data_IF_583952460979
#
_entry.id   IF_583952460979
#
_cell.length_a   1.000
_cell.length_b   1.000
_cell.length_c   1.000
_cell.angle_alpha   90.00
_cell.angle_beta   90.00
_cell.angle_gamma   90.00
#
_symmetry.space_group_name_H-M   'P 1'
#
loop_
_entity.id
_entity.type
_entity.pdbx_description
1 polymer ?
#
# COMPACT_ATOMS: atom_id res chain seq x y z
N UNK A 1 19.77 22.65 -7.15
CA UNK A 1 18.96 22.08 -6.21
C UNK A 1 18.14 21.01 -6.74
N UNK A 2 18.53 20.29 -7.73
CA UNK A 2 17.72 18.89 -8.50
C UNK A 2 18.94 17.28 -7.50
N UNK A 3 20.22 17.72 -8.00
CA UNK A 3 20.66 16.11 -7.50
C UNK A 3 20.31 15.91 -5.68
N UNK A 4 20.41 16.73 -4.67
CA UNK A 4 19.75 16.45 -3.78
C UNK A 4 19.05 15.98 -3.47
N UNK A 5 17.28 16.55 -3.80
CA UNK A 5 16.32 16.04 -3.31
C UNK A 5 16.26 14.95 -4.29
N UNK A 6 16.99 14.38 -5.26
CA UNK A 6 16.46 12.99 -5.99
C UNK A 6 17.50 11.89 -5.22
N UNK A 7 18.48 12.46 -4.57
CA UNK A 7 19.10 11.56 -3.42
C UNK A 7 18.10 11.28 -2.52
N UNK A 8 17.73 12.53 -1.65
CA UNK A 8 16.86 12.31 -0.25
C UNK A 8 15.46 11.13 -0.45
N UNK A 9 15.11 11.57 -2.01
CA UNK A 9 13.86 10.22 -2.51
C UNK A 9 14.29 9.03 -2.79
N UNK A 10 15.73 8.74 -2.75
CA UNK A 10 16.09 7.22 -3.21
C UNK A 10 16.07 7.20 -1.48
N UNK A 11 16.99 7.62 -0.96
CA UNK A 11 17.33 7.15 0.85
C UNK A 11 16.06 6.71 1.47
N UNK A 12 14.74 7.55 0.85
CA UNK A 12 13.38 7.39 1.49
C UNK A 12 13.01 5.82 0.90
N UNK A 13 12.92 5.93 -0.10
CA UNK A 13 12.13 4.67 -0.55
C UNK A 13 13.34 3.37 -0.32
N UNK A 14 14.52 3.34 0.20
CA UNK A 14 15.62 2.56 0.19
C UNK A 14 14.48 2.11 1.78
N UNK A 15 15.05 3.15 2.56
CA UNK A 15 14.56 2.82 4.06
C UNK A 15 13.06 2.15 3.95
N UNK A 16 12.33 2.94 3.25
CA UNK A 16 10.82 2.17 3.64
C UNK A 16 10.81 1.15 2.88
N UNK A 17 11.30 0.57 1.85
CA UNK A 17 11.28 -0.67 1.09
C UNK A 17 11.72 -1.86 2.45
N UNK A 18 13.02 -1.44 2.77
CA UNK A 18 13.59 -2.17 3.90
C UNK A 18 12.56 -2.43 5.20
N UNK A 19 12.00 -1.72 5.31
CA UNK A 19 10.76 -1.50 6.92
C UNK A 19 9.56 -2.63 6.48
N UNK A 20 9.55 -2.56 4.91
CA UNK A 20 8.43 -3.06 4.44
C UNK A 20 8.55 -4.44 4.58
N UNK A 21 9.73 -4.82 3.57
CA UNK A 21 10.13 -5.96 3.77
C UNK A 21 10.72 -7.04 5.00
N UNK A 22 10.69 -6.72 6.41
CA UNK A 22 11.33 -7.01 7.60
C UNK A 22 10.03 -7.21 8.27
N UNK A 23 8.86 -6.39 7.77
CA UNK A 23 7.34 -6.61 8.56
C UNK A 23 7.27 -7.58 7.45
N UNK A 24 6.87 -7.76 6.49
CA UNK A 24 6.28 -8.86 5.86
C UNK A 24 6.91 -10.36 6.01
N UNK A 25 8.42 -10.06 5.95
CA UNK A 25 9.45 -11.43 6.50
C UNK A 25 8.53 -11.91 7.93
N UNK A 26 8.95 -11.11 8.70
CA UNK A 26 8.21 -11.50 9.92
C UNK A 26 7.02 -11.86 10.35
N UNK A 27 6.09 -11.36 9.89
CA UNK A 27 4.65 -11.98 9.54
C UNK A 27 4.44 -13.26 8.91
N UNK A 28 4.96 -13.47 7.83
CA UNK A 28 5.67 -14.87 6.85
C UNK A 28 5.91 -15.87 8.00
N UNK A 29 6.79 -15.47 8.70
CA UNK A 29 7.09 -16.29 9.86
C UNK A 29 6.13 -16.64 10.83
N UNK A 30 6.00 -15.21 11.42
CA UNK A 30 4.41 -15.93 12.54
C UNK A 30 3.21 -16.81 12.27
N UNK A 31 3.04 -16.49 11.27
CA UNK A 31 1.79 -17.24 10.36
C UNK A 31 2.01 -18.72 9.06
N UNK A 32 3.29 -18.79 9.19
CA UNK A 32 4.07 -19.81 8.74
C UNK A 32 3.81 -19.99 7.32
N UNK A 33 3.60 -18.87 6.28
CA UNK A 33 3.89 -18.26 5.22
C UNK A 33 4.74 -18.45 4.23
N UNK A 34 4.99 -18.98 3.20
CA UNK A 34 5.52 -18.69 2.37
C UNK A 34 6.57 -17.46 1.77
N UNK A 35 7.45 -17.20 1.79
CA UNK A 35 7.97 -16.08 1.86
C UNK A 35 9.04 -15.99 0.51
N UNK A 36 8.83 -15.22 -0.29
CA UNK A 36 10.09 -15.20 -1.18
C UNK A 36 10.34 -13.76 -2.18
N UNK A 37 9.53 -12.90 -1.51
CA UNK A 37 9.58 -11.32 -1.81
C UNK A 37 11.13 -11.17 -1.83
N UNK A 38 11.73 -10.38 -2.55
CA UNK A 38 13.04 -9.67 -2.40
C UNK A 38 12.70 -8.06 -1.83
N UNK A 39 13.66 -7.06 -1.47
CA UNK A 39 13.47 -5.84 -1.13
C UNK A 39 13.50 -5.03 -2.43
N UNK A 40 14.41 -5.66 -3.38
CA UNK A 40 14.42 -4.82 -5.09
C UNK A 40 12.67 -4.60 -5.69
N UNK A 41 12.24 -5.75 -5.37
CA UNK A 41 10.92 -6.00 -6.00
C UNK A 41 10.27 -4.97 -5.49
N UNK A 42 10.44 -4.43 -3.88
CA UNK A 42 9.55 -3.49 -3.38
C UNK A 42 9.86 -2.02 -3.64
N UNK A 43 11.59 -1.97 -3.92
CA UNK A 43 12.18 -0.69 -4.39
C UNK A 43 11.62 -0.19 -5.94
N UNK A 44 11.35 -1.15 -6.75
CA UNK A 44 10.77 -1.31 -7.77
C UNK A 44 9.63 -0.66 -8.16
N UNK A 45 8.73 -1.36 -7.14
CA UNK A 45 7.29 -0.65 -6.80
C UNK A 45 7.09 0.93 -6.53
N UNK A 46 7.97 0.91 -5.45
CA UNK A 46 8.17 2.14 -4.70
C UNK A 46 8.14 3.67 -5.63
N UNK A 47 9.33 3.51 -6.78
CA UNK A 47 10.10 4.56 -7.64
C UNK A 47 8.82 4.51 -8.67
N UNK A 48 8.09 3.72 -8.89
CA UNK A 48 6.64 4.36 -9.53
C UNK A 48 5.82 4.94 -9.29
N UNK A 49 5.77 5.06 -7.58
CA UNK A 49 5.32 6.37 -6.69
C UNK A 49 3.75 6.10 -6.60
N UNK A 50 3.68 4.92 -7.77
CA UNK A 50 1.89 5.22 -7.31
C UNK A 50 1.11 3.66 -6.58
N UNK A 51 0.03 3.33 -6.14
CA UNK A 51 -0.52 2.54 -5.78
C UNK A 51 -0.82 1.79 -6.68
N UNK A 52 -0.71 0.12 -7.06
CA UNK A 52 -0.63 -0.65 -7.79
C UNK A 52 -2.05 -0.86 -8.10
N UNK A 53 -2.91 -0.96 -7.22
CA UNK A 53 -4.12 -0.70 -7.46
C UNK A 53 -5.44 -0.31 -7.52
N UNK A 54 -5.11 1.27 -7.14
CA UNK A 54 -5.81 2.51 -7.23
C UNK A 54 -5.12 3.32 -8.23
N UNK A 55 -3.64 3.34 -8.77
CA UNK A 55 -3.12 4.73 -9.21
C UNK A 55 -2.38 5.85 -8.13
N UNK A 56 -3.48 5.90 -7.38
CA UNK A 56 -2.95 7.30 -6.39
C UNK A 56 -1.76 7.41 -6.14
N UNK A 57 -1.14 8.63 -5.92
CA UNK A 57 -0.07 8.59 -5.96
C UNK A 57 0.79 8.34 -3.85
N UNK A 58 1.49 7.56 -3.64
CA UNK A 58 2.37 7.52 -2.51
C UNK A 58 2.09 8.35 -1.87
N UNK A 59 2.29 8.82 -0.60
CA UNK A 59 2.57 10.08 0.60
C UNK A 59 3.30 9.28 1.49
N UNK A 60 5.19 9.82 0.96
CA UNK A 60 5.95 9.13 2.20
C UNK A 60 6.25 10.12 3.59
N UNK A 61 5.21 11.10 3.76
CA UNK A 61 5.29 12.01 4.62
C UNK A 61 5.02 11.39 5.92
N UNK A 62 5.44 11.19 7.32
CA UNK A 62 5.22 10.03 8.20
C UNK A 62 4.21 11.36 8.95
N UNK A 63 4.16 12.05 8.89
CA UNK A 63 3.15 13.43 9.87
C UNK A 63 2.12 13.90 8.89
N UNK A 64 1.68 13.21 7.97
CA UNK A 64 -0.15 13.51 7.11
C UNK A 64 -0.83 12.60 7.52
N UNK A 65 -0.52 11.25 8.52
CA UNK A 65 -1.47 10.69 9.83
C UNK A 65 -2.03 11.34 10.65
N UNK A 66 -1.96 12.58 11.18
CA UNK A 66 -2.27 12.98 12.39
C UNK A 66 -1.21 12.19 13.28
N UNK A 67 -1.72 13.38 14.71
CA UNK A 67 -0.73 12.88 15.61
C UNK A 67 -1.00 11.43 16.49
N UNK A 68 0.21 10.58 16.26
CA UNK A 68 -0.30 9.10 16.93
C UNK A 68 -0.29 8.52 15.34
N UNK A 69 -0.68 8.98 14.85
CA UNK A 69 -1.45 7.61 13.83
C UNK A 69 -0.79 7.48 12.41
N UNK A 70 -0.57 6.45 11.26
CA UNK A 70 -0.12 6.12 10.55
C UNK A 70 -0.95 6.81 9.65
N UNK A 71 0.25 7.79 8.18
CA UNK A 71 -0.34 8.29 7.00
C UNK A 71 -1.08 7.05 6.05
N UNK A 72 -2.70 7.60 6.00
CA UNK A 72 -3.08 6.21 5.38
C UNK A 72 -3.02 6.49 3.60
N UNK A 73 -1.93 6.99 3.14
CA UNK A 73 -1.46 7.62 1.96
C UNK A 73 -0.02 6.85 2.09
N UNK A 74 0.44 6.59 3.17
CA UNK A 74 2.03 5.63 3.05
C UNK A 74 1.76 4.57 2.39
N UNK A 75 2.84 3.90 1.51
CA UNK A 75 2.96 2.42 1.03
C UNK A 75 2.82 1.30 2.10
N UNK A 76 2.48 0.31 1.66
CA UNK A 76 1.84 -0.58 2.43
C UNK A 76 2.01 -2.04 1.05
N UNK A 77 2.50 -3.61 2.19
CA UNK A 77 2.48 -4.47 0.93
C UNK A 77 1.42 -5.12 1.74
N UNK A 78 0.31 -5.48 -0.02
CA UNK A 78 -0.74 -6.24 0.25
C UNK A 78 -0.80 -7.87 -0.47
N UNK A 79 -1.28 -8.66 0.26
CA UNK A 79 -1.14 -9.86 -0.61
C UNK A 79 -2.69 -9.85 -1.65
N UNK A 80 -2.49 -10.12 -2.48
CA UNK A 80 -3.67 -9.85 -3.60
C UNK A 80 -4.33 -11.19 -3.10
N UNK A 81 -3.93 -12.50 -2.87
CA UNK A 81 -4.61 -13.68 -2.36
C UNK A 81 -4.07 -13.72 -0.80
N UNK A 82 -5.43 -13.16 -0.17
CA UNK A 82 -4.79 -13.23 1.44
C UNK A 82 -4.39 -14.94 1.95
N UNK A 83 -5.09 -16.12 1.55
CA UNK A 83 -4.68 -17.25 1.93
C UNK A 83 -2.90 -17.73 1.71
N UNK A 84 -2.60 -16.77 0.41
CA UNK A 84 -1.06 -17.48 -0.04
C UNK A 84 -0.29 -16.07 0.55
N UNK A 85 1.26 -16.66 0.34
CA UNK A 85 2.04 -16.15 1.10
C UNK A 85 2.74 -14.90 0.41
N UNK A 86 3.49 -14.45 1.13
CA UNK A 86 4.50 -13.01 0.62
C UNK A 86 5.66 -13.84 -0.83
N UNK A 87 4.80 -13.26 -1.81
CA UNK A 87 5.86 -13.97 -3.10
C UNK A 87 5.68 -12.74 -4.14
N UNK A 88 6.28 -12.67 -5.17
CA UNK A 88 6.04 -11.68 -6.34
C UNK A 88 4.85 -11.58 -6.79
N UNK A 89 4.27 -13.02 -7.03
CA UNK A 89 3.39 -13.31 -7.77
C UNK A 89 1.51 -12.76 -7.09
N UNK A 90 1.86 -12.71 -5.63
CA UNK A 90 0.91 -12.83 -4.79
C UNK A 90 0.91 -11.04 -4.11
N UNK A 91 1.80 -10.72 -4.54
CA UNK A 91 1.95 -9.31 -3.88
C UNK A 91 1.83 -7.77 -4.52
N UNK A 92 1.33 -6.93 -4.24
CA UNK A 92 1.22 -5.50 -4.48
C UNK A 92 1.84 -4.93 -3.82
N UNK A 93 2.01 -3.37 -3.96
CA UNK A 93 2.44 -2.29 -3.06
C UNK A 93 1.16 -1.29 -3.29
N UNK A 94 0.93 -1.02 -2.67
CA UNK A 94 -0.84 -0.35 -2.54
C UNK A 94 -0.66 0.94 -1.21
N UNK A 95 -1.55 1.92 -1.18
CA UNK A 95 -1.71 2.45 -0.09
C UNK A 95 -2.25 2.20 1.04
N UNK A 96 -1.77 2.24 2.28
CA UNK A 96 -2.39 1.56 3.54
C UNK A 96 -3.18 1.61 3.72
N UNK A 97 -4.47 2.78 3.69
CA UNK A 97 -5.31 2.75 3.20
C UNK A 97 -6.75 1.64 2.74
N UNK A 98 -6.01 1.43 1.48
CA UNK A 98 -6.53 0.27 0.95
C UNK A 98 -6.55 -0.66 1.01
N UNK A 99 -4.81 -1.13 1.58
CA UNK A 99 -4.53 -2.33 2.35
C UNK A 99 -5.45 -2.63 3.64
N UNK A 100 -5.98 -1.53 4.31
CA UNK A 100 -6.99 -1.52 5.72
C UNK A 100 -8.26 -1.91 5.14
N UNK A 101 -8.15 -0.86 4.10
CA UNK A 101 -10.05 -1.70 3.75
C UNK A 101 -10.28 -2.72 3.18
N UNK A 102 -9.17 -3.25 2.26
CA UNK A 102 -9.46 -4.76 1.44
C UNK A 102 -9.09 -5.62 3.18
N UNK A 103 -8.48 -5.66 3.69
CA UNK A 103 -7.86 -6.38 4.89
C UNK A 103 -8.05 -7.93 4.65
N UNK A 104 -9.17 -8.68 5.01
CA UNK A 104 -9.01 -10.31 4.67
C UNK A 104 -10.04 -10.55 3.10
N UNK A 105 -10.45 -9.68 2.90
CA UNK A 105 -11.11 -9.44 1.63
C UNK A 105 -10.94 -9.42 0.36
N UNK A 106 -11.59 -9.51 -0.46
CA UNK A 106 -10.89 -9.69 -1.83
C UNK A 106 -11.11 -8.39 -2.24
N UNK A 107 -10.13 -8.27 -3.81
CA UNK A 107 -10.15 -6.71 -3.91
C UNK A 107 -11.71 -6.34 -4.70
N UNK A 108 -12.11 -7.56 -4.86
CA UNK A 108 -13.63 -6.82 -5.98
C UNK A 108 -15.04 -6.62 -4.72
N UNK A 109 -14.70 -6.95 -3.23
CA UNK A 109 -15.42 -6.56 -2.59
C UNK A 109 -15.25 -4.95 -1.64
N UNK A 110 -13.81 -4.75 -2.22
CA UNK A 110 -13.61 -3.16 -1.72
C UNK A 110 -13.81 -2.41 -3.51
N UNK A 111 -13.85 -2.71 -4.58
CA UNK A 111 -14.27 -1.86 -5.48
C UNK A 111 -15.61 -2.14 -5.92
N UNK A 112 -16.58 -2.96 -5.52
CA UNK A 112 -18.05 -3.07 -5.06
C UNK A 112 -18.61 -1.82 -3.78
N UNK A 113 -17.81 -2.16 -2.61
CA UNK A 113 -17.97 -0.83 -1.38
C UNK A 113 -17.99 0.29 -2.12
N UNK A 114 -15.88 0.63 -2.73
CA UNK A 114 -16.04 2.02 -3.39
C UNK A 114 -17.31 2.63 -3.83
N UNK A 115 -17.71 1.72 -5.39
CA UNK A 115 -18.77 2.09 -6.46
C UNK A 115 -20.12 2.42 -5.34
N UNK A 116 -20.20 1.37 -4.22
CA UNK A 116 -21.72 1.75 -3.65
C UNK A 116 -21.79 2.81 -3.32
N UNK A 117 -20.55 3.63 -2.43
CA UNK A 117 -20.19 4.69 -1.75
C UNK A 117 -20.16 6.16 -2.51
N UNK A 118 -19.55 6.15 -3.84
CA UNK A 118 -19.80 7.28 -5.11
C UNK A 118 -21.38 6.98 -5.12
N UNK A 119 -22.41 5.88 -5.15
CA UNK A 119 -23.62 5.88 -5.97
C UNK A 119 -24.27 6.52 -4.76
N UNK A 120 -24.16 6.48 -3.52
CA UNK A 120 -24.93 7.09 -2.31
C UNK A 120 -24.81 8.45 -2.43
N UNK A 121 -23.59 8.62 -2.84
CA UNK A 121 -23.35 10.16 -2.34
C UNK A 121 -24.40 11.10 -3.46
N UNK A 122 -23.51 10.53 -4.89
CA UNK A 122 -24.36 11.24 -5.95
C UNK A 122 -26.14 11.42 -5.87
N UNK A 123 -26.94 10.12 -4.95
CA UNK A 123 -27.83 10.68 -4.79
C UNK A 123 -28.42 12.09 -3.58
N UNK A 124 -27.42 12.03 -2.78
CA UNK A 124 -27.47 12.99 -1.88
C UNK A 124 -27.43 14.49 -2.42
N UNK A 125 -26.77 14.56 -3.60
CA UNK A 125 -26.63 15.87 -4.08
C UNK A 125 -27.37 16.23 -5.06
N UNK A 126 -27.70 15.24 -5.66
CA UNK A 126 -29.32 16.02 -6.39
C UNK A 126 -30.64 16.00 -5.90
N UNK A 127 -31.15 16.36 -4.69
CA UNK A 127 -31.76 16.47 -3.99
C UNK A 127 -31.94 17.59 -3.43
N UNK A 128 -31.31 18.38 -3.37
CA UNK A 128 -30.30 20.27 -3.33
C UNK A 128 -31.10 21.23 -4.58
#
# INVERSE_FOLDING_TARGET
MTQQNDNDRLQQIHQKAGSLFRNAKQRARDKGLKFSLTQEFIEVALKKGTCQATGVSFDFNASSGGKGQSNPWSPSLDRINPEKGYTKDNVQVVALIYNRAKGADKESDVRLLARKLCEKTRHRNSRK
#
